data_IF_782109429013
#
_entry.id   IF_782109429013
#
_cell.length_a   1.000
_cell.length_b   1.000
_cell.length_c   1.000
_cell.angle_alpha   90.00
_cell.angle_beta   90.00
_cell.angle_gamma   90.00
#
_symmetry.space_group_name_H-M   'P 1'
#
loop_
_entity.id
_entity.type
_entity.pdbx_description
1 polymer ?
#
# COMPACT_ATOMS: atom_id res chain seq x y z
N UNK A 1 -9.58 -27.68 3.76
CA UNK A 1 -8.53 -27.47 4.75
C UNK A 1 -8.27 -26.33 3.27
N UNK A 2 -8.28 -25.20 3.51
CA UNK A 2 -7.90 -23.78 2.76
C UNK A 2 -6.58 -23.18 3.70
N UNK A 3 -5.37 -23.59 3.73
CA UNK A 3 -4.08 -23.18 4.57
C UNK A 3 -2.66 -22.14 3.67
N UNK A 4 -3.38 -22.70 2.72
CA UNK A 4 -1.39 -22.37 1.79
C UNK A 4 -1.70 -21.44 0.93
N UNK A 5 -2.67 -20.87 0.59
CA UNK A 5 -3.08 -19.80 -0.38
C UNK A 5 -2.63 -18.03 -0.03
N UNK A 6 -2.99 -17.94 1.50
CA UNK A 6 -2.69 -16.84 2.26
C UNK A 6 -1.74 -16.42 2.22
N UNK A 7 -0.42 -16.95 2.38
CA UNK A 7 1.25 -16.96 2.60
C UNK A 7 1.63 -16.40 1.25
N UNK A 8 1.29 -17.27 0.02
CA UNK A 8 1.95 -16.72 -1.21
C UNK A 8 1.48 -15.90 -1.55
N UNK A 9 0.56 -15.11 -1.60
CA UNK A 9 -0.09 -13.57 -1.39
C UNK A 9 0.44 -12.75 -0.98
N UNK A 10 0.80 -13.09 0.10
CA UNK A 10 1.50 -12.07 1.59
C UNK A 10 3.03 -11.81 0.92
N UNK A 11 3.41 -13.15 0.77
CA UNK A 11 4.83 -12.72 0.28
C UNK A 11 5.22 -11.97 -1.11
N UNK A 12 3.81 -12.21 -2.33
CA UNK A 12 4.11 -11.54 -3.48
C UNK A 12 3.97 -10.24 -3.06
N UNK A 13 3.09 -9.46 -2.27
CA UNK A 13 2.85 -8.11 -1.95
C UNK A 13 3.87 -7.42 -1.23
N UNK A 14 4.74 -8.40 -0.14
CA UNK A 14 5.82 -7.78 0.24
C UNK A 14 7.20 -7.65 -1.02
N UNK A 15 7.07 -8.43 -1.82
CA UNK A 15 7.78 -8.07 -2.86
C UNK A 15 7.91 -7.30 -3.94
N UNK A 16 6.53 -7.17 -4.28
CA UNK A 16 5.90 -5.90 -5.64
C UNK A 16 6.15 -4.66 -4.46
N UNK A 17 6.07 -4.11 -3.13
CA UNK A 17 6.20 -3.17 -2.41
C UNK A 17 8.11 -3.00 -1.86
N UNK A 18 8.79 -3.59 -1.62
CA UNK A 18 9.77 -3.37 -1.79
C UNK A 18 10.58 -3.09 -2.92
N UNK A 19 10.38 -3.79 -4.22
CA UNK A 19 10.36 -3.27 -5.23
C UNK A 19 10.13 -1.80 -5.73
N UNK A 20 9.25 -1.54 -5.39
CA UNK A 20 9.13 -0.03 -5.72
C UNK A 20 9.34 0.83 -4.77
N UNK A 21 9.20 0.38 -3.40
CA UNK A 21 10.65 1.80 -2.57
C UNK A 21 11.33 1.61 -3.09
N UNK A 22 11.86 1.14 -3.23
CA UNK A 22 13.60 0.85 -3.69
C UNK A 22 13.70 1.83 -5.57
N UNK A 23 12.52 1.49 -6.41
CA UNK A 23 12.92 2.31 -7.92
C UNK A 23 12.65 3.42 -7.21
N UNK A 24 11.48 4.13 -6.27
CA UNK A 24 11.45 5.09 -5.78
C UNK A 24 12.74 6.24 -5.47
N UNK A 25 13.14 5.57 -4.54
CA UNK A 25 14.90 5.85 -3.97
C UNK A 25 15.28 6.03 -4.82
N UNK A 26 15.49 5.31 -5.77
CA UNK A 26 16.57 5.36 -7.38
C UNK A 26 16.22 6.82 -8.20
N UNK A 27 14.85 7.08 -7.45
CA UNK A 27 13.90 8.08 -8.64
C UNK A 27 14.86 9.40 -7.90
N UNK A 28 15.30 9.13 -6.93
CA UNK A 28 15.80 10.49 -6.17
C UNK A 28 14.16 10.66 -4.69
N UNK A 29 13.49 10.11 -4.66
CA UNK A 29 12.30 10.23 -3.57
C UNK A 29 12.77 9.74 -2.49
N UNK A 30 12.76 10.32 -1.23
CA UNK A 30 13.62 10.34 -0.07
C UNK A 30 12.18 10.28 1.04
N UNK A 31 12.30 9.18 2.21
CA UNK A 31 11.53 8.89 2.77
C UNK A 31 9.92 8.44 2.86
N UNK A 32 10.05 7.49 1.55
CA UNK A 32 9.23 6.72 1.22
C UNK A 32 8.68 6.04 1.94
N UNK A 33 7.12 6.15 2.20
CA UNK A 33 6.12 5.74 2.91
C UNK A 33 5.14 4.95 2.69
N UNK A 34 4.32 3.78 2.45
CA UNK A 34 3.58 3.37 2.34
C UNK A 34 2.28 4.32 3.11
N UNK A 35 1.06 4.43 2.02
CA UNK A 35 -0.09 4.37 2.99
C UNK A 35 -0.83 3.51 3.20
N UNK A 36 -1.12 3.21 4.25
CA UNK A 36 -1.76 2.05 4.77
C UNK A 36 -3.32 2.58 4.63
N UNK A 37 -4.39 1.27 3.83
CA UNK A 37 -5.75 1.30 3.63
C UNK A 37 -6.63 1.72 4.80
N UNK A 38 -6.87 2.96 5.27
CA UNK A 38 -7.84 2.69 6.21
C UNK A 38 -8.79 2.30 6.49
N UNK A 39 -9.22 1.41 7.84
CA UNK A 39 -10.49 0.71 8.09
C UNK A 39 -11.39 1.59 9.00
N UNK A 40 -12.75 1.13 8.90
CA UNK A 40 -14.08 2.02 9.93
C UNK A 40 -13.55 0.58 10.82
N UNK A 41 -13.63 0.88 12.38
CA UNK A 41 -13.37 0.32 13.12
C UNK A 41 -14.39 0.41 13.83
N UNK A 42 -15.90 -0.73 14.31
CA UNK A 42 -16.79 -0.87 15.11
C UNK A 42 -16.33 -1.33 16.63
N UNK A 43 -16.50 -0.79 17.26
CA UNK A 43 -16.28 -1.27 18.94
C UNK A 43 -17.81 -1.56 19.07
N UNK A 44 -17.42 -2.71 20.11
CA UNK A 44 -18.43 -3.15 21.12
C UNK A 44 -18.65 -2.35 22.78
N UNK A 45 -19.27 -3.34 23.59
CA UNK A 45 -19.29 -2.97 25.23
C UNK A 45 -17.46 -3.37 25.39
N UNK A 46 -16.93 -2.17 26.25
CA UNK A 46 -15.63 -2.19 26.90
C UNK A 46 -14.14 -2.27 25.54
N UNK A 47 -14.74 -1.78 24.91
CA UNK A 47 -13.60 -0.89 23.56
C UNK A 47 -13.14 -2.01 22.98
N UNK A 48 -13.81 -3.59 22.76
CA UNK A 48 -13.67 -4.90 21.70
C UNK A 48 -14.24 -4.27 20.53
N UNK A 49 -12.81 -4.66 19.36
CA UNK A 49 -13.24 -4.60 18.10
C UNK A 49 -14.03 -5.35 17.63
N UNK A 50 -15.15 -5.16 17.12
CA UNK A 50 -16.08 -6.46 17.13
C UNK A 50 -16.72 -5.97 15.33
N UNK A 51 -16.45 -5.12 14.36
CA UNK A 51 -16.07 -5.70 13.02
C UNK A 51 -15.06 -4.75 12.29
N UNK A 52 -14.37 -4.70 11.34
CA UNK A 52 -13.64 -3.75 10.94
C UNK A 52 -13.94 -3.71 9.11
N UNK A 53 -14.24 -2.78 8.47
CA UNK A 53 -14.27 -2.53 7.39
C UNK A 53 -13.44 -1.70 6.14
N UNK A 54 -12.92 -1.88 5.27
CA UNK A 54 -12.26 -0.92 4.55
C UNK A 54 -13.09 0.47 4.31
N UNK A 55 -12.05 1.55 4.11
CA UNK A 55 -12.26 2.79 3.80
C UNK A 55 -12.37 2.90 2.21
N UNK A 56 -12.50 3.70 1.94
CA UNK A 56 -12.24 4.35 0.42
C UNK A 56 -10.82 4.64 0.75
N UNK A 57 -10.01 4.11 -0.33
CA UNK A 57 -8.85 4.48 -0.27
C UNK A 57 -7.99 5.77 -0.35
N UNK A 58 -7.29 6.63 0.23
CA UNK A 58 -6.51 7.87 -0.16
C UNK A 58 -5.77 7.34 -1.42
N UNK A 59 -6.08 8.76 -2.12
CA UNK A 59 -5.45 8.56 -3.13
C UNK A 59 -3.74 8.52 -2.98
N UNK A 60 -3.21 7.71 -3.64
CA UNK A 60 -1.81 7.45 -3.88
C UNK A 60 -1.36 5.60 -2.78
N UNK A 61 0.00 5.27 -3.27
CA UNK A 61 -0.25 4.02 -2.78
C UNK A 61 1.53 4.09 -1.65
N UNK A 62 2.00 5.21 -2.05
CA UNK A 62 3.71 5.92 -1.27
C UNK A 62 3.39 7.64 -1.21
N UNK A 63 3.56 8.14 -0.09
CA UNK A 63 4.15 8.89 -0.10
C UNK A 63 6.00 9.25 0.37
N UNK A 64 6.27 10.58 -0.26
CA UNK A 64 7.54 10.99 0.00
C UNK A 64 7.98 12.32 -0.46
N UNK A 65 9.20 12.39 -0.21
CA UNK A 65 9.63 13.87 -0.56
C UNK A 65 10.94 14.10 -1.63
N UNK A 66 10.88 14.88 -2.72
CA UNK A 66 11.97 15.30 -3.76
C UNK A 66 12.93 16.21 -2.73
N UNK A 67 13.89 15.83 -3.42
CA UNK A 67 15.42 17.17 -3.40
C UNK A 67 14.65 18.41 -3.60
N UNK A 68 14.98 19.26 -2.81
CA UNK A 68 14.33 20.67 -3.17
C UNK A 68 13.19 20.44 -1.64
N UNK A 69 12.68 19.83 -1.16
CA UNK A 69 11.42 19.33 -0.11
C UNK A 69 10.26 19.36 -0.71
N UNK A 70 9.75 19.06 -1.94
CA UNK A 70 8.72 18.87 -2.42
C UNK A 70 8.24 17.73 -2.35
N UNK A 71 6.76 17.62 -1.86
CA UNK A 71 6.13 16.09 -1.35
C UNK A 71 5.75 15.72 -2.91
N UNK A 72 5.93 14.53 -2.68
CA UNK A 72 5.31 13.56 -4.04
C UNK A 72 4.20 12.42 -3.74
N UNK A 73 3.19 11.68 -4.45
CA UNK A 73 2.46 10.83 -4.33
C UNK A 73 2.53 10.56 -5.25
N UNK A 74 2.56 8.55 -5.12
CA UNK A 74 2.85 7.95 -6.18
C UNK A 74 1.68 6.64 -6.11
N UNK A 75 0.91 6.40 -7.29
CA UNK A 75 0.69 5.14 -7.04
C UNK A 75 1.09 3.93 -7.51
N UNK A 76 1.19 2.59 -7.30
CA UNK A 76 1.60 1.72 -8.13
C UNK A 76 0.91 0.77 -8.46
N UNK A 77 1.23 0.07 -10.04
CA UNK A 77 0.43 -1.01 -10.06
C UNK A 77 1.28 -2.04 -10.87
N UNK A 78 1.41 -3.05 -10.72
CA UNK A 78 1.78 -4.16 -11.51
C UNK A 78 1.05 -4.78 -12.70
N UNK A 79 1.84 -5.04 -13.73
CA UNK A 79 0.85 -5.77 -14.79
C UNK A 79 1.78 -6.72 -15.60
N UNK A 80 1.13 -7.85 -15.91
CA UNK A 80 2.22 -8.79 -16.44
C UNK A 80 2.08 -8.52 -18.08
N UNK A 81 1.14 -7.38 -18.47
CA UNK A 81 0.49 -7.43 -19.68
C UNK A 81 0.93 -5.86 -19.93
N UNK A 82 0.21 -5.04 -21.25
CA UNK A 82 0.40 -3.67 -21.51
C UNK A 82 -0.50 -3.07 -20.43
N UNK A 83 0.13 -2.22 -19.97
CA UNK A 83 -0.56 -0.87 -19.11
C UNK A 83 -1.90 -0.59 -19.33
N UNK A 84 -3.04 -1.42 -19.23
CA UNK A 84 -4.63 -0.99 -19.44
C UNK A 84 -4.82 -0.34 -18.70
N UNK A 85 -5.13 0.88 -19.77
CA UNK A 85 -5.98 2.65 -18.83
C UNK A 85 -7.35 2.34 -19.08
N UNK A 86 -7.68 1.90 -17.57
CA UNK A 86 -9.19 1.55 -16.79
C UNK A 86 -8.98 2.01 -15.87
#
# INVERSE_FOLDING_TARGET
MMRSQQSKNRKDGNIGQMLTERELELRGVQMVEPIETGFGIVRGRGGKIVSAFPLEKVAGDFRGVLEGGRSVLVEAKTTPARLPYS
#
